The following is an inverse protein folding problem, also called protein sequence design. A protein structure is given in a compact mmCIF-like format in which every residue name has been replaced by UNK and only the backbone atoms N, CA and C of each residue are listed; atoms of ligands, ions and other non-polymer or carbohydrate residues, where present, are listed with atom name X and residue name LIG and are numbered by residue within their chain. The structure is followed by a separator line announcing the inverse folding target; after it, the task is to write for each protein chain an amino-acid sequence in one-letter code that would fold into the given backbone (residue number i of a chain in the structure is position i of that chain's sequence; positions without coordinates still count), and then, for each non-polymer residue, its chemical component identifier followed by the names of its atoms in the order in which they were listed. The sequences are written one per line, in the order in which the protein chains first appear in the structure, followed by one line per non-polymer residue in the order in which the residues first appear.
data_IF_830789845001
#
_entry.id   IF_830789845001
#
_cell.length_a   1.000
_cell.length_b   1.000
_cell.length_c   1.000
_cell.angle_alpha   90.00
_cell.angle_beta   90.00
_cell.angle_gamma   90.00
#
_symmetry.space_group_name_H-M   'P 1'
#
loop_
_entity.id
_entity.type
_entity.pdbx_description
1 polymer ?
#
# COMPACT_ATOMS: atom_id res chain seq x y z
N UNK A 1 16.04 -24.44 -15.58
CA UNK A 1 16.33 -25.95 -15.47
C UNK A 1 14.72 -26.63 -15.14
N UNK A 2 13.85 -25.96 -14.40
CA UNK A 2 13.09 -26.28 -13.52
C UNK A 2 11.76 -26.71 -14.74
N UNK A 3 11.52 -25.23 -15.26
CA UNK A 3 10.79 -24.91 -17.08
C UNK A 3 10.65 -26.26 -17.54
N UNK A 4 12.02 -26.83 -18.55
CA UNK A 4 12.11 -27.34 -19.08
C UNK A 4 11.82 -29.32 -18.75
N UNK A 5 11.58 -29.14 -17.47
CA UNK A 5 10.87 -30.56 -17.16
C UNK A 5 9.47 -30.93 -17.01
N UNK A 6 8.22 -30.01 -17.72
CA UNK A 6 7.14 -29.92 -17.94
C UNK A 6 6.69 -30.35 -16.26
N UNK A 7 7.20 -29.68 -15.32
CA UNK A 7 6.79 -30.27 -14.00
C UNK A 7 5.02 -29.64 -13.80
N UNK A 8 4.87 -30.44 -12.97
CA UNK A 8 3.31 -30.08 -12.65
C UNK A 8 2.81 -28.42 -11.43
N UNK A 9 4.12 -28.86 -10.94
CA UNK A 9 4.06 -27.56 -9.90
C UNK A 9 5.48 -27.15 -9.80
N UNK A 10 5.75 -25.51 -10.07
CA UNK A 10 6.78 -25.07 -10.09
C UNK A 10 6.55 -23.90 -8.67
N UNK A 11 7.61 -23.91 -7.95
CA UNK A 11 8.19 -23.51 -7.37
C UNK A 11 8.99 -22.26 -6.93
N UNK A 12 8.96 -21.31 -6.91
CA UNK A 12 9.56 -19.77 -6.48
C UNK A 12 9.65 -19.42 -5.60
N UNK A 13 11.13 -19.41 -4.71
CA UNK A 13 11.33 -18.32 -3.89
C UNK A 13 12.38 -17.13 -3.67
N UNK A 14 11.63 -15.95 -4.22
CA UNK A 14 12.59 -14.43 -3.98
C UNK A 14 13.17 -14.97 -5.29
N UNK A 15 12.32 -14.96 -6.80
CA UNK A 15 13.19 -15.38 -7.47
C UNK A 15 14.00 -14.53 -8.11
N UNK A 16 13.86 -12.88 -7.99
CA UNK A 16 13.70 -11.93 -8.74
C UNK A 16 15.28 -10.78 -7.65
N UNK A 17 15.12 -11.42 -6.35
CA UNK A 17 16.10 -10.98 -4.94
C UNK A 17 17.20 -11.11 -5.82
N UNK A 18 17.98 -9.54 -5.33
CA UNK A 18 20.03 -9.40 -5.98
C UNK A 18 19.99 -9.43 -7.13
N UNK A 19 18.81 -9.25 -8.45
CA UNK A 19 19.04 -9.06 -9.75
C UNK A 19 19.00 -7.57 -9.62
N UNK A 20 19.97 -7.20 -10.96
CA UNK A 20 19.70 -5.79 -11.37
C UNK A 20 18.49 -5.32 -12.12
N UNK A 21 18.43 -4.03 -12.01
CA UNK A 21 16.90 -3.53 -12.22
C UNK A 21 16.18 -4.33 -13.52
N UNK A 22 17.41 -3.92 -14.64
CA UNK A 22 16.92 -4.27 -15.78
C UNK A 22 16.93 -5.65 -16.31
N UNK A 23 17.51 -7.15 -15.33
CA UNK A 23 16.97 -8.47 -15.58
C UNK A 23 16.00 -8.41 -14.64
N UNK A 24 15.69 -7.86 -13.57
CA UNK A 24 14.14 -8.14 -13.29
C UNK A 24 13.29 -7.79 -13.80
N UNK A 25 12.89 -6.53 -14.69
CA UNK A 25 12.15 -6.38 -15.86
C UNK A 25 12.01 -7.20 -16.66
N UNK A 26 12.97 -7.88 -17.18
CA UNK A 26 13.01 -9.03 -18.37
C UNK A 26 12.34 -10.20 -17.33
N UNK A 27 12.82 -10.49 -16.78
CA UNK A 27 12.59 -11.78 -15.96
C UNK A 27 10.86 -11.52 -15.40
N UNK A 28 10.53 -10.81 -15.19
CA UNK A 28 8.78 -10.15 -14.85
C UNK A 28 8.34 -10.36 -15.68
N UNK A 29 8.91 -10.10 -17.39
CA UNK A 29 7.81 -10.17 -18.56
C UNK A 29 7.72 -11.62 -19.02
N UNK A 30 9.06 -12.05 -18.66
CA UNK A 30 8.81 -13.59 -18.89
C UNK A 30 8.30 -14.20 -18.06
N UNK A 31 7.63 -14.18 -16.99
CA UNK A 31 6.96 -14.73 -15.71
C UNK A 31 5.69 -14.27 -16.22
N UNK A 32 5.36 -13.05 -16.63
CA UNK A 32 3.93 -12.66 -16.79
C UNK A 32 3.55 -13.33 -17.93
N UNK A 33 4.48 -13.67 -19.04
CA UNK A 33 3.73 -14.33 -20.20
C UNK A 33 3.95 -15.80 -20.10
N UNK A 34 4.31 -16.33 -19.19
CA UNK A 34 4.96 -18.06 -18.76
C UNK A 34 2.61 -17.95 -17.94
N UNK A 35 2.41 -16.60 -17.04
CA UNK A 35 1.28 -17.42 -16.62
C UNK A 35 0.23 -17.17 -17.92
N UNK A 36 0.33 -16.36 -18.61
CA UNK A 36 -0.60 -16.00 -19.58
C UNK A 36 -0.99 -17.02 -20.67
N UNK A 37 0.61 -17.83 -20.29
CA UNK A 37 0.43 -18.66 -22.21
C UNK A 37 -0.11 -20.51 -21.45
N UNK A 38 -0.47 -20.92 -22.40
CA UNK A 38 -1.24 -22.49 -22.22
C UNK A 38 -0.52 -23.27 -21.29
N UNK A 39 0.66 -23.14 -20.93
CA UNK A 39 1.17 -23.54 -19.69
C UNK A 39 0.99 -23.56 -18.58
N UNK A 40 0.04 -22.21 -17.95
CA UNK A 40 -0.72 -22.25 -16.79
C UNK A 40 -1.89 -23.00 -16.80
N UNK A 41 -2.56 -23.54 -17.78
CA UNK A 41 -4.02 -24.62 -18.11
C UNK A 41 -3.42 -26.54 -17.35
N UNK A 42 -1.99 -26.66 -17.12
CA UNK A 42 -1.29 -27.79 -16.89
C UNK A 42 -0.39 -27.95 -15.93
N UNK A 43 -0.58 -26.93 -14.85
CA UNK A 43 0.94 -26.51 -14.20
C UNK A 43 0.44 -25.39 -12.92
N UNK A 44 0.55 -25.85 -11.83
CA UNK A 44 0.06 -24.67 -10.94
C UNK A 44 1.84 -24.11 -10.28
N UNK A 45 1.77 -22.74 -10.81
CA UNK A 45 2.98 -22.27 -10.02
C UNK A 45 2.64 -20.94 -8.66
N UNK A 46 3.52 -21.99 -7.66
CA UNK A 46 3.34 -20.58 -6.09
C UNK A 46 4.84 -19.75 -6.25
N UNK A 47 4.07 -18.54 -6.14
CA UNK A 47 5.71 -17.30 -5.99
C UNK A 47 5.71 -16.72 -4.75
N UNK A 48 6.29 -17.00 -4.24
CA UNK A 48 6.73 -16.46 -3.13
C UNK A 48 7.83 -14.58 -3.22
N UNK A 49 6.90 -14.10 -2.72
CA UNK A 49 8.39 -12.64 -3.16
C UNK A 49 7.75 -11.71 -1.72
N UNK A 50 8.52 -10.85 -1.35
CA UNK A 50 8.34 -9.61 -0.24
C UNK A 50 8.11 -8.49 -1.07
N UNK A 51 8.14 -8.52 -2.45
CA UNK A 51 7.65 -6.95 -3.10
C UNK A 51 6.38 -7.12 -3.92
N UNK A 52 5.20 -6.64 -3.11
CA UNK A 52 4.21 -6.03 -3.35
C UNK A 52 4.31 -6.41 -4.39
N UNK A 53 4.81 -5.67 -5.35
CA UNK A 53 4.35 -5.20 -6.54
C UNK A 53 4.75 -6.19 -8.07
N UNK A 54 5.73 -7.34 -7.20
CA UNK A 54 5.48 -8.29 -7.99
C UNK A 54 4.23 -9.19 -7.71
N UNK A 55 3.60 -9.45 -6.82
CA UNK A 55 2.43 -9.90 -6.72
C UNK A 55 1.33 -9.57 -7.05
N UNK A 56 1.12 -7.82 -7.50
CA UNK A 56 0.06 -7.58 -7.99
C UNK A 56 0.40 -7.30 -9.65
N UNK A 57 1.84 -7.53 -10.40
CA UNK A 57 1.58 -7.64 -11.64
C UNK A 57 1.57 -9.07 -11.90
N UNK A 58 1.73 -10.22 -11.51
CA UNK A 58 1.37 -11.59 -11.46
C UNK A 58 0.04 -11.76 -11.73
N UNK A 59 -1.04 -10.75 -11.39
CA UNK A 59 -2.37 -11.11 -11.24
C UNK A 59 -3.15 -12.79 -10.70
N UNK A 60 -2.30 -12.92 -10.09
CA UNK A 60 -3.00 -14.42 -9.42
C UNK A 60 -3.63 -14.46 -8.16
N UNK A 61 -4.12 -15.76 -7.88
CA UNK A 61 -4.85 -15.32 -6.35
C UNK A 61 -3.40 -15.08 -5.14
N UNK A 62 -3.28 -14.63 -4.70
CA UNK A 62 -2.75 -14.24 -3.32
C UNK A 62 -3.05 -14.21 -1.90
N UNK A 63 -2.26 -14.83 -1.77
CA UNK A 63 -2.02 -15.52 0.24
C UNK A 63 -0.82 -14.81 0.85
N UNK A 64 -1.67 -13.74 1.89
CA UNK A 64 -0.38 -12.92 2.47
C UNK A 64 -0.36 -13.58 3.42
N UNK A 65 0.69 -13.92 4.16
CA UNK A 65 1.29 -14.52 5.44
C UNK A 65 2.07 -13.73 6.39
N UNK A 66 1.93 -13.47 7.67
CA UNK A 66 2.74 -13.03 8.52
C UNK A 66 2.79 -13.79 9.85
N UNK A 67 4.06 -13.62 10.17
CA UNK A 67 4.23 -14.78 11.65
C UNK A 67 3.80 -16.13 11.38
N UNK A 68 3.92 -16.39 10.02
CA UNK A 68 3.47 -17.93 9.68
C UNK A 68 1.82 -18.29 9.26
N UNK A 69 1.07 -17.16 9.90
CA UNK A 69 -0.37 -17.14 9.45
C UNK A 69 -0.58 -16.62 8.38
N UNK A 70 -1.83 -17.07 7.83
CA UNK A 70 -2.56 -16.64 6.65
C UNK A 70 -3.62 -15.98 6.95
N UNK A 71 -3.17 -14.23 6.72
CA UNK A 71 -4.11 -12.86 6.98
C UNK A 71 -5.21 -12.81 5.93
N UNK A 72 -5.04 -12.81 4.77
CA UNK A 72 -6.05 -12.82 3.70
C UNK A 72 -5.63 -13.88 2.50
N UNK A 73 -6.84 -13.86 1.77
CA UNK A 73 -6.04 -14.46 0.26
C UNK A 73 -7.63 -14.58 -0.20
N UNK A 74 -7.33 -14.13 -1.90
CA UNK A 74 -8.22 -13.54 -2.78
C UNK A 74 -7.27 -13.09 -4.27
N UNK A 75 -7.91 -12.80 -5.09
CA UNK A 75 -7.63 -12.20 -6.35
C UNK A 75 -6.59 -11.12 -6.08
N UNK A 76 -5.51 -10.95 -6.75
CA UNK A 76 -4.46 -9.69 -6.55
C UNK A 76 -5.38 -7.97 -6.32
N UNK A 77 -5.97 -7.96 -6.79
CA UNK A 77 -6.78 -6.77 -6.72
C UNK A 77 -7.96 -6.57 -5.82
N UNK A 78 -8.68 -7.76 -5.28
CA UNK A 78 -9.54 -7.49 -4.22
C UNK A 78 -8.28 -7.31 -2.86
N UNK A 79 -7.39 -7.82 -2.86
CA UNK A 79 -6.36 -7.66 -1.27
C UNK A 79 -6.20 -6.42 -1.31
N UNK A 80 -5.11 -6.22 -2.41
CA UNK A 80 -5.07 -4.33 -2.39
C UNK A 80 -6.06 -3.78 -2.45
N UNK A 81 -7.15 -3.61 -3.14
CA UNK A 81 -8.31 -2.75 -2.57
C UNK A 81 -9.08 -2.84 -1.23
N UNK A 82 -9.25 -3.95 -0.92
CA UNK A 82 -9.85 -4.55 0.35
C UNK A 82 -8.98 -5.32 1.48
N UNK A 83 -7.43 -4.55 1.80
CA UNK A 83 -7.57 -5.33 2.83
C UNK A 83 -8.23 -5.67 3.73
N UNK A 84 -7.98 -6.91 4.55
CA UNK A 84 -8.72 -7.03 5.90
C UNK A 84 -8.39 -6.64 7.14
N UNK A 85 -7.47 -6.15 7.15
CA UNK A 85 -6.65 -5.78 8.46
C UNK A 85 -5.63 -4.38 7.83
N UNK A 86 -5.08 -4.06 8.56
CA UNK A 86 -3.93 -2.62 8.49
C UNK A 86 -2.69 -3.79 8.27
N UNK A 87 -2.71 -5.05 8.64
CA UNK A 87 -1.57 -5.44 8.35
C UNK A 87 -1.08 -5.86 7.03
N UNK A 88 -2.61 -6.32 6.31
CA UNK A 88 -2.74 -6.57 5.12
C UNK A 88 -2.21 -5.45 3.83
N UNK A 89 -3.20 -4.01 4.66
CA UNK A 89 -2.94 -3.32 4.04
C UNK A 89 -1.12 -2.50 4.45
N UNK A 90 -0.71 -2.41 4.97
CA UNK A 90 1.22 -2.60 5.16
C UNK A 90 1.59 -3.16 4.13
N UNK A 91 1.86 -4.38 3.78
CA UNK A 91 1.99 -5.62 3.67
C UNK A 91 2.29 -5.85 1.77
N UNK A 92 1.10 -5.11 1.29
CA UNK A 92 0.27 -4.97 0.08
C UNK A 92 0.80 -4.11 -0.91
N UNK A 93 1.15 -2.99 0.01
CA UNK A 93 1.43 -1.06 -0.52
C UNK A 93 2.64 -1.29 -0.76
N UNK A 94 3.35 -0.78 -1.38
CA UNK A 94 4.99 -0.05 -1.37
C UNK A 94 5.14 1.32 -1.54
N UNK A 95 5.40 2.26 -1.23
CA UNK A 95 5.51 2.23 0.60
C UNK A 95 4.68 1.70 1.28
N UNK A 96 4.76 1.08 2.37
CA UNK A 96 3.87 0.89 3.46
C UNK A 96 2.03 2.14 3.29
N UNK A 97 1.21 1.59 3.68
CA UNK A 97 -0.16 2.14 4.02
C UNK A 97 0.26 3.23 5.28
N UNK A 98 0.17 4.42 4.72
CA UNK A 98 -0.32 5.41 6.23
C UNK A 98 -0.75 4.90 6.79
N UNK A 99 -0.77 4.58 8.35
CA UNK A 99 -1.43 4.48 9.46
C UNK A 99 -1.81 5.48 9.99
N UNK A 100 -2.97 6.12 10.31
CA UNK A 100 -2.96 7.56 11.18
C UNK A 100 -3.82 7.25 11.87
N UNK A 101 -3.99 6.96 13.62
CA UNK A 101 -4.49 6.94 14.79
C UNK A 101 -5.10 8.45 14.46
N UNK A 102 -6.92 7.95 14.99
CA UNK A 102 -7.34 9.53 14.73
C UNK A 102 -9.09 8.85 15.77
N UNK A 103 -9.58 10.00 16.19
CA UNK A 103 -11.14 9.80 16.70
C UNK A 103 -12.42 10.99 15.60
N UNK A 104 -13.70 10.00 15.20
CA UNK A 104 -14.36 10.56 15.11
C UNK A 104 -14.83 10.91 16.20
N UNK A 105 -15.50 12.55 16.13
CA UNK A 105 -15.98 13.03 16.80
C UNK A 105 -16.92 14.38 16.43
N UNK A 106 -18.46 13.98 16.04
CA UNK A 106 -19.39 14.07 15.67
C UNK A 106 -19.30 14.19 13.84
N UNK A 107 -18.95 15.61 13.40
CA UNK A 107 -18.36 15.52 12.21
C UNK A 107 -16.83 15.90 11.66
N UNK A 108 -16.24 15.77 12.59
CA UNK A 108 -14.55 15.83 12.31
C UNK A 108 -13.92 14.94 12.51
N UNK A 109 -12.95 14.46 12.04
CA UNK A 109 -11.67 13.71 11.98
C UNK A 109 -10.85 14.15 12.96
N UNK A 110 -10.63 13.92 13.78
CA UNK A 110 -9.45 14.47 14.71
C UNK A 110 -8.09 13.81 14.75
N UNK A 111 -6.95 13.65 14.03
CA UNK A 111 -5.90 13.48 14.48
C UNK A 111 -4.99 13.77 16.00
N UNK A 112 -5.05 14.86 15.45
CA UNK A 112 -4.31 15.81 16.46
C UNK A 112 -4.93 17.55 17.04
N UNK A 113 -4.49 18.07 17.82
CA UNK A 113 -5.00 19.77 18.16
C UNK A 113 -4.80 20.30 17.05
N UNK A 114 -4.07 20.30 15.60
CA UNK A 114 -3.57 20.78 14.60
C UNK A 114 -3.59 20.21 13.91
N UNK A 115 -4.21 18.95 13.46
CA UNK A 115 -4.76 18.41 12.54
C UNK A 115 -6.22 17.33 12.53
N UNK A 116 -7.44 18.70 11.72
CA UNK A 116 -8.56 18.05 11.93
C UNK A 116 -9.27 18.00 10.85
N UNK A 117 -10.08 17.30 10.17
CA UNK A 117 -11.08 17.07 8.92
C UNK A 117 -12.27 16.76 8.83
N UNK A 118 -12.83 17.60 8.04
CA UNK A 118 -14.37 17.30 8.08
C UNK A 118 -15.05 16.04 7.76
N UNK A 119 -15.67 15.16 8.62
CA UNK A 119 -15.91 13.93 8.33
C UNK A 119 -16.81 13.75 6.99
N UNK A 120 -15.98 13.43 5.48
CA UNK A 120 -16.67 12.88 4.35
C UNK A 120 -18.38 12.37 4.87
N UNK A 121 -18.89 12.77 3.72
CA UNK A 121 -20.75 12.64 3.82
C UNK A 121 -20.33 10.46 3.50
N UNK A 122 -19.59 10.02 2.96
CA UNK A 122 -19.65 8.28 2.61
C UNK A 122 -19.21 8.07 4.30
N UNK A 123 -18.50 9.09 4.90
CA UNK A 123 -18.10 8.14 6.45
C UNK A 123 -19.60 8.31 7.87
N UNK A 124 -20.24 9.35 6.92
CA UNK A 124 -21.31 9.64 8.09
C UNK A 124 -22.45 8.96 8.95
N UNK A 125 -22.17 7.12 8.30
CA UNK A 125 -22.74 6.68 9.14
C UNK A 125 -21.50 6.04 10.14
N UNK A 126 -19.86 6.40 10.31
CA UNK A 126 -19.74 5.80 11.70
C UNK A 126 -19.97 6.68 12.78
N UNK A 127 -20.33 5.65 13.94
CA UNK A 127 -19.95 6.36 15.19
C UNK A 127 -19.18 7.12 15.75
N UNK A 128 -19.55 8.24 16.50
CA UNK A 128 -18.00 8.78 17.40
C UNK A 128 -17.18 7.36 18.06
N UNK A 129 -15.85 7.83 18.13
CA UNK A 129 -15.20 6.70 18.56
C UNK A 129 -13.45 6.50 18.18
N UNK A 130 -12.85 5.87 18.60
CA UNK A 130 -11.37 5.47 17.74
C UNK A 130 -11.31 4.64 16.67
N UNK A 131 -10.45 4.87 15.76
CA UNK A 131 -9.81 4.79 14.48
C UNK A 131 -8.87 4.58 13.88
N UNK A 132 -8.64 4.24 12.97
CA UNK A 132 -7.37 4.27 11.71
C UNK A 132 -7.52 4.57 10.68
N UNK A 133 -7.53 5.34 10.30
CA UNK A 133 -7.52 6.24 8.62
C UNK A 133 -6.34 5.40 7.88
N UNK A 134 -6.41 4.84 6.93
CA UNK A 134 -5.33 4.50 6.13
C UNK A 134 -5.19 5.25 4.93
N UNK A 135 -4.28 5.67 4.53
CA UNK A 135 -4.07 6.81 3.80
C UNK A 135 -2.20 6.26 2.54
N UNK A 136 -2.76 5.98 1.46
CA UNK A 136 -1.55 5.58 0.64
C UNK A 136 -0.39 6.28 0.07
N UNK A 137 0.29 6.48 -0.04
CA UNK A 137 1.74 7.44 -0.25
C UNK A 137 1.29 8.04 -1.77
N UNK A 138 1.11 7.81 -2.49
CA UNK A 138 0.24 8.23 -3.61
C UNK A 138 -1.13 8.99 -3.48
N UNK A 139 -1.59 8.73 -2.52
CA UNK A 139 -3.12 9.63 -2.06
C UNK A 139 -2.64 11.02 -1.50
N UNK A 140 -1.70 11.28 -0.58
CA UNK A 140 -1.28 12.67 -0.20
C UNK A 140 -0.53 13.37 -1.41
N UNK A 141 -0.37 14.30 -0.89
CA UNK A 141 -0.02 15.40 -1.98
C UNK A 141 0.43 16.68 -1.30
N UNK A 142 1.67 17.01 -1.78
CA UNK A 142 1.78 18.56 -1.79
C UNK A 142 0.78 20.12 -1.88
N UNK A 143 0.35 20.77 -0.52
CA UNK A 143 -0.82 21.85 -1.12
C UNK A 143 -0.11 22.61 0.06
N UNK A 144 -0.34 23.98 -0.89
CA UNK A 144 -0.11 25.18 0.02
C UNK A 144 -1.09 25.37 1.44
N UNK A 145 -2.46 24.50 1.33
CA UNK A 145 -3.95 24.56 2.29
C UNK A 145 -3.72 23.50 2.96
N UNK A 146 -2.86 22.43 2.96
CA UNK A 146 -2.80 21.48 3.57
C UNK A 146 -1.96 21.77 4.72
N UNK A 147 -1.86 20.72 5.77
CA UNK A 147 -1.43 20.31 7.19
C UNK A 147 0.39 20.54 7.25
N UNK A 148 0.56 21.29 8.22
CA UNK A 148 2.35 20.80 8.16
C UNK A 148 2.89 19.96 8.66
N UNK A 149 3.64 19.58 8.02
CA UNK A 149 4.55 18.25 8.56
C UNK A 149 6.69 18.76 8.03
N UNK A 150 7.08 17.96 8.65
CA UNK A 150 8.22 18.28 9.08
C UNK A 150 8.96 17.10 7.94
N UNK A 151 10.00 17.65 7.39
CA UNK A 151 10.61 16.22 6.67
C UNK A 151 11.70 15.59 7.22
N UNK A 152 11.84 14.40 7.80
CA UNK A 152 12.41 13.79 8.00
C UNK A 152 13.99 13.06 6.81
N UNK A 153 13.19 12.54 6.10
CA UNK A 153 13.99 12.11 5.22
C UNK A 153 13.58 12.06 3.86
N UNK A 154 14.22 12.39 2.60
CA UNK A 154 13.56 12.98 1.53
C UNK A 154 14.61 11.82 0.77
N UNK A 155 13.93 10.61 0.34
CA UNK A 155 14.83 9.71 -0.85
C UNK A 155 14.43 9.79 -2.65
N UNK A 156 15.36 9.38 -3.54
CA UNK A 156 14.79 9.58 -4.49
C UNK A 156 15.14 8.12 -5.32
N UNK A 157 13.94 7.83 -6.06
CA UNK A 157 14.34 5.80 -6.38
C UNK A 157 13.72 6.21 -8.13
N UNK A 158 15.03 6.25 -8.74
CA UNK A 158 14.14 6.24 -10.28
C UNK A 158 13.98 7.77 -10.22
N UNK A 159 12.62 7.37 -11.29
CA UNK A 159 12.18 8.78 -11.17
C UNK A 159 11.29 9.65 -10.32
N UNK A 160 10.90 8.58 -9.40
CA UNK A 160 10.08 9.09 -8.06
C UNK A 160 10.68 9.56 -6.47
N UNK A 161 10.35 10.75 -5.94
CA UNK A 161 10.91 11.42 -4.52
C UNK A 161 9.76 10.77 -3.10
N UNK A 162 10.22 10.02 -2.50
CA UNK A 162 9.69 9.74 -1.07
C UNK A 162 9.92 10.65 -0.23
N UNK A 163 9.09 11.54 0.55
CA UNK A 163 9.03 11.84 1.81
C UNK A 163 8.70 11.27 3.01
N UNK A 164 9.71 11.08 3.75
CA UNK A 164 9.25 10.53 5.18
C UNK A 164 9.13 12.31 6.43
N UNK A 165 8.01 12.18 6.54
CA UNK A 165 7.41 12.98 7.57
C UNK A 165 6.91 13.06 8.39
N UNK A 166 6.71 13.97 9.74
CA UNK A 166 6.10 13.97 10.97
C UNK A 166 5.48 15.29 11.03
N UNK A 167 4.38 14.76 11.73
CA UNK A 167 3.81 16.00 12.62
C UNK A 167 3.26 15.16 13.83
N UNK A 168 3.84 15.73 15.44
CA UNK A 168 4.00 15.13 16.44
C UNK A 168 4.51 13.78 16.70
N UNK A 169 3.53 13.29 17.31
CA UNK A 169 3.65 11.36 16.81
C UNK A 169 3.27 11.35 15.48
N UNK A 170 2.69 11.89 14.54
CA UNK A 170 2.00 11.25 13.34
C UNK A 170 3.37 11.31 12.90
N UNK A 171 3.40 10.17 11.44
CA UNK A 171 4.49 9.40 10.58
C UNK A 171 3.88 9.09 9.26
N UNK A 172 4.11 9.72 8.26
CA UNK A 172 3.60 9.57 6.80
C UNK A 172 4.95 10.02 5.70
N UNK A 173 4.41 8.95 4.86
CA UNK A 173 5.19 9.15 3.68
C UNK A 173 4.51 9.25 2.70
N UNK A 174 4.90 10.36 1.74
CA UNK A 174 4.18 11.10 0.35
C UNK A 174 5.19 10.81 -0.93
N UNK A 175 4.71 9.65 -1.91
CA UNK A 175 5.22 9.98 -2.91
C UNK A 175 4.90 10.76 -4.10
N UNK A 176 6.21 11.11 -5.07
CA UNK A 176 5.76 12.21 -5.67
C UNK A 176 6.24 11.50 -6.73
N UNK A 177 5.41 11.72 -7.98
CA UNK A 177 6.11 11.33 -9.36
C UNK A 177 7.04 12.05 -10.14
N UNK A 178 8.14 12.59 -9.79
CA UNK A 178 8.68 13.32 -10.29
C UNK A 178 10.24 13.48 -8.98
N UNK A 179 11.23 13.96 -9.77
CA UNK A 179 12.82 14.15 -8.93
C UNK A 179 12.49 15.68 -8.41
N UNK A 180 12.45 15.58 -6.85
CA UNK A 180 12.52 16.93 -6.18
C UNK A 180 13.19 16.36 -4.77
N UNK A 181 14.22 17.59 -5.12
CA UNK A 181 14.50 17.50 -3.51
C UNK A 181 14.02 18.25 -2.64
N UNK A 182 14.59 17.99 -1.23
CA UNK A 182 13.79 18.39 -0.07
C UNK A 182 14.96 17.80 0.90
N UNK A 183 15.37 19.28 2.07
CA UNK A 183 16.06 19.42 3.14
C UNK A 183 15.68 18.42 4.14
N UNK A 184 16.70 17.98 5.21
CA UNK A 184 16.06 17.63 6.66
C UNK A 184 15.36 19.07 7.19
N UNK A 185 14.59 18.85 8.04
CA UNK A 185 13.46 19.83 9.00
C UNK A 185 13.10 21.08 7.96
N UNK A 186 13.24 20.54 6.92
CA UNK A 186 11.95 21.46 5.56
C UNK A 186 10.87 21.75 6.17
N UNK A 187 9.99 22.61 6.23
CA UNK A 187 8.38 22.41 6.26
C UNK A 187 7.88 22.62 5.17
N UNK A 188 6.64 21.66 4.91
CA UNK A 188 6.12 21.26 3.89
C UNK A 188 4.23 21.26 4.33
N UNK A 189 3.77 21.29 3.72
CA UNK A 189 2.54 21.56 3.45
C UNK A 189 1.60 20.08 2.79
N UNK A 190 0.92 19.25 3.70
CA UNK A 190 0.57 18.24 2.35
C UNK A 190 -1.20 18.21 2.75
N UNK A 191 -2.22 18.00 1.63
CA UNK A 191 -3.19 16.92 2.00
C UNK A 191 -3.40 15.42 1.75
N UNK A 192 -4.18 14.93 1.96
CA UNK A 192 -5.52 14.00 1.35
C UNK A 192 -6.42 14.05 0.83
N UNK A 193 -6.47 12.83 0.08
CA UNK A 193 -7.79 12.59 -0.90
C UNK A 193 -8.93 11.86 -0.23
N UNK A 194 -10.06 12.52 0.35
CA UNK A 194 -10.61 12.17 1.61
C UNK A 194 -11.50 10.93 0.98
N UNK A 195 -11.67 10.88 -0.52
CA UNK A 195 -12.41 9.82 -1.21
C UNK A 195 -11.40 8.56 -1.10
N UNK A 196 -10.29 8.51 -0.73
CA UNK A 196 -9.59 7.32 -0.78
C UNK A 196 -8.85 7.13 0.62
N UNK A 197 -9.68 7.98 1.41
CA UNK A 197 -9.50 7.36 2.83
C UNK A 197 -9.93 6.02 3.19
N UNK A 198 -9.45 5.18 3.85
CA UNK A 198 -9.24 3.79 4.27
C UNK A 198 -9.80 3.90 5.99
N UNK A 199 -10.54 3.00 6.45
CA UNK A 199 -10.99 3.16 8.16
C UNK A 199 -10.85 1.66 8.56
N UNK A 200 -10.24 1.36 9.63
CA UNK A 200 -9.99 0.40 9.87
C UNK A 200 -10.68 0.32 11.69
N UNK A 201 -11.09 -0.41 12.33
CA UNK A 201 -11.65 -0.66 14.06
C UNK A 201 -10.73 -0.18 14.30
N UNK A 202 -10.79 -0.19 16.02
CA UNK A 202 -9.55 -0.06 17.06
C UNK A 202 -9.25 -1.69 17.16
N UNK A 203 -9.66 -2.63 16.50
CA UNK A 203 -8.52 -3.99 16.55
C UNK A 203 -7.61 -3.69 15.46
N UNK A 204 -8.08 -3.39 14.06
CA UNK A 204 -7.43 -2.99 13.24
C UNK A 204 -8.04 -3.50 11.61
N UNK A 205 -9.22 -4.18 11.79
CA UNK A 205 -10.29 -4.91 11.19
C UNK A 205 -10.75 -3.66 9.82
N UNK A 206 -10.55 -4.05 8.78
CA UNK A 206 -11.40 -2.76 7.84
C UNK A 206 -12.75 -2.74 8.07
N UNK A 207 -12.95 -1.50 7.91
CA UNK A 207 -14.86 -1.20 8.27
C UNK A 207 -14.97 -0.48 6.71
N UNK A 208 -14.03 0.08 6.59
CA UNK A 208 -14.75 0.93 4.73
C UNK A 208 -13.38 1.28 4.15
N UNK A 209 -13.33 0.94 2.91
CA UNK A 209 -12.68 0.98 1.71
C UNK A 209 -12.98 1.66 0.80
N UNK A 210 -12.53 3.00 -0.55
CA UNK A 210 -12.84 3.74 -0.91
C UNK A 210 -13.66 2.60 -2.47
N UNK A 211 -12.87 1.25 -2.10
CA UNK A 211 -13.32 0.46 -3.15
C UNK A 211 -14.59 -0.14 -3.13
N UNK A 212 -15.22 -0.43 -1.98
CA UNK A 212 -16.00 -1.26 -1.31
C UNK A 212 -17.37 -0.03 -1.59
N UNK A 213 -18.46 -0.33 -2.77
CA UNK A 213 -19.82 0.37 -2.79
C UNK A 213 -19.67 1.40 -3.82
N UNK A 214 -19.23 0.87 -4.94
CA UNK A 214 -19.82 0.95 -6.45
C UNK A 214 -20.06 -0.04 -6.94
#
# INVERSE_FOLDING_TARGET
RSLAKKAKILLLDEPLVNLDYKLREDLRDVFKNLFDSDLSTESILIYASTDPQEAMQLNGDIVVIDEGRVLQTGPAKEVFENPANIKVAEITNDPAMNILPGIIDDKEIIFNEDFKLNLPSHLSHLDSGKYFFGVRATDLKLDNSGFNFTVDISEISGSETFLHMHQDELKVVLMIEEVRNFNLDDQVKISMDMNRLYVFDANGDLIFSPYRGN
#
